data_IF_734637313679
#
_entry.id   IF_734637313679
#
_cell.length_a   1.000
_cell.length_b   1.000
_cell.length_c   1.000
_cell.angle_alpha   90.00
_cell.angle_beta   90.00
_cell.angle_gamma   90.00
#
_symmetry.space_group_name_H-M   'P 1'
#
loop_
_entity.id
_entity.type
_entity.pdbx_description
1 polymer ?
#
# COMPACT_ATOMS: atom_id res chain seq x y z
N UNK A 1 -8.54 -2.47 -2.14
CA UNK A 1 -8.80 -1.14 -2.82
C UNK A 1 -8.56 0.43 -2.25
N UNK A 2 -8.37 1.55 -2.62
CA UNK A 2 -7.78 2.75 -1.66
C UNK A 2 -9.25 2.98 -0.57
N UNK A 3 -8.69 4.39 0.16
CA UNK A 3 -9.71 4.98 0.76
C UNK A 3 -10.99 5.92 0.06
N UNK A 4 -11.88 6.06 0.68
CA UNK A 4 -12.94 7.20 -0.13
C UNK A 4 -12.56 8.38 -0.57
N UNK A 5 -12.63 8.78 -1.70
CA UNK A 5 -12.52 10.23 -2.44
C UNK A 5 -14.44 10.67 -2.67
N UNK A 6 -14.99 11.22 -2.00
CA UNK A 6 -16.33 12.03 -2.58
C UNK A 6 -15.82 13.75 -2.95
N UNK A 7 -16.72 13.91 -2.99
CA UNK A 7 -17.31 15.62 -3.23
C UNK A 7 -17.07 16.50 -2.40
N UNK A 8 -16.17 17.20 -2.37
CA UNK A 8 -15.25 17.74 -1.09
C UNK A 8 -14.70 17.58 -0.60
N UNK A 9 -13.88 16.28 -0.63
CA UNK A 9 -12.91 15.83 0.03
C UNK A 9 -12.19 16.42 0.02
N UNK A 10 -10.67 16.89 0.48
CA UNK A 10 -9.13 16.51 -0.10
C UNK A 10 -8.54 15.72 -1.21
N UNK A 11 -8.10 16.11 -1.73
CA UNK A 11 -7.23 14.82 -2.65
C UNK A 11 -6.47 14.05 -1.79
N UNK A 12 -6.02 12.90 -2.56
CA UNK A 12 -4.97 11.85 -1.47
C UNK A 12 -5.32 11.43 -0.86
N UNK A 13 -7.03 10.95 -0.33
CA UNK A 13 -7.57 10.45 1.06
C UNK A 13 -6.59 8.96 1.68
N UNK A 14 -5.54 8.30 0.62
CA UNK A 14 -5.31 7.58 1.07
C UNK A 14 -4.74 5.94 -0.04
N UNK A 15 -3.81 5.39 -0.54
CA UNK A 15 -3.48 4.80 -1.60
C UNK A 15 -4.09 3.17 -1.53
N UNK A 16 -4.45 2.94 -2.07
CA UNK A 16 -4.56 1.32 -2.07
C UNK A 16 -3.47 0.89 -2.06
N UNK A 17 -3.42 -0.87 -1.83
CA UNK A 17 -1.70 -1.80 -1.61
C UNK A 17 -1.36 -1.98 -3.56
N UNK A 18 -2.47 -2.08 -4.14
CA UNK A 18 -1.91 -2.62 -5.51
C UNK A 18 -1.09 -1.65 -6.45
N UNK A 19 -1.89 0.16 -6.11
CA UNK A 19 -1.84 1.07 -6.54
C UNK A 19 -0.70 2.00 -6.00
N UNK A 20 -0.07 1.38 -4.85
CA UNK A 20 1.51 1.97 -4.26
C UNK A 20 2.52 0.50 -5.10
N UNK A 21 2.01 -0.51 -4.68
CA UNK A 21 3.20 -1.50 -4.86
C UNK A 21 1.99 -2.67 -5.70
N UNK A 22 2.18 -3.28 -6.70
CA UNK A 22 3.21 -3.03 -7.78
C UNK A 22 3.39 -1.80 -8.47
N UNK A 23 1.85 -1.40 -8.23
CA UNK A 23 1.87 -0.38 -10.05
C UNK A 23 2.66 0.96 -9.95
N UNK A 24 2.94 1.43 -8.95
CA UNK A 24 3.78 3.02 -9.05
C UNK A 24 5.19 2.23 -9.54
N UNK A 25 5.40 1.36 -8.73
CA UNK A 25 6.88 0.47 -8.54
C UNK A 25 7.57 0.14 -10.49
N UNK A 26 6.08 -0.22 -11.35
CA UNK A 26 6.51 -0.56 -12.32
C UNK A 26 6.33 0.71 -13.16
N UNK A 27 5.48 1.66 -13.29
CA UNK A 27 5.40 2.81 -13.43
C UNK A 27 7.01 3.85 -13.72
N UNK A 28 7.60 3.81 -12.30
CA UNK A 28 8.87 4.04 -12.33
C UNK A 28 9.79 3.26 -12.66
N UNK A 29 10.04 1.96 -12.86
CA UNK A 29 10.75 1.35 -13.65
C UNK A 29 10.65 1.32 -14.85
N UNK A 30 9.70 1.40 -15.47
CA UNK A 30 9.45 2.02 -16.72
C UNK A 30 10.14 2.62 -17.39
N UNK A 31 9.73 3.78 -16.88
CA UNK A 31 10.34 5.58 -16.89
C UNK A 31 11.35 5.75 -17.50
N UNK A 32 12.23 6.48 -17.87
CA UNK A 32 13.37 6.81 -18.86
C UNK A 32 14.10 7.73 -17.78
N UNK A 33 15.15 7.62 -17.17
CA UNK A 33 15.80 7.83 -15.71
C UNK A 33 16.45 9.07 -16.51
N UNK A 34 17.01 8.97 -18.09
CA UNK A 34 17.26 10.79 -18.38
C UNK A 34 16.49 11.62 -18.82
N UNK A 35 15.28 11.36 -18.28
CA UNK A 35 14.41 12.64 -18.56
C UNK A 35 14.22 13.39 -17.19
N UNK A 36 13.51 14.59 -17.33
CA UNK A 36 13.68 15.47 -16.31
C UNK A 36 12.47 14.89 -15.19
N UNK A 37 11.83 14.16 -15.33
CA UNK A 37 10.77 13.34 -14.24
C UNK A 37 10.20 12.20 -14.77
N UNK A 38 11.24 10.72 -15.21
CA UNK A 38 11.01 10.07 -15.75
C UNK A 38 9.93 9.59 -16.78
N UNK A 39 9.91 10.71 -17.45
CA UNK A 39 9.02 10.10 -18.62
C UNK A 39 9.53 8.85 -19.46
N UNK A 40 8.31 8.26 -20.36
CA UNK A 40 6.46 8.27 -19.88
C UNK A 40 6.35 8.06 -19.11
N UNK A 41 6.58 6.25 -18.83
CA UNK A 41 5.77 5.71 -17.74
C UNK A 41 5.99 6.07 -16.63
N UNK A 42 7.26 7.31 -15.67
CA UNK A 42 7.64 7.55 -14.36
C UNK A 42 6.58 8.50 -14.11
N UNK A 43 5.94 9.25 -14.97
CA UNK A 43 4.69 10.42 -14.59
C UNK A 43 3.54 10.15 -14.78
N UNK A 44 2.37 10.58 -14.46
CA UNK A 44 1.12 10.23 -14.97
C UNK A 44 0.67 10.79 -15.78
N UNK A 45 1.16 12.67 -16.18
CA UNK A 45 1.06 13.13 -17.67
C UNK A 45 1.58 12.85 -18.85
N UNK A 46 2.51 11.83 -18.87
CA UNK A 46 2.84 11.49 -19.80
C UNK A 46 3.24 9.79 -19.82
N UNK A 47 2.87 9.26 -18.73
CA UNK A 47 2.28 7.62 -18.73
C UNK A 47 1.86 6.74 -20.29
N UNK A 48 1.15 7.44 -20.85
CA UNK A 48 -0.22 7.12 -21.43
C UNK A 48 0.38 7.24 -23.00
N UNK A 49 1.59 7.69 -23.19
CA UNK A 49 2.15 8.61 -24.27
C UNK A 49 3.12 6.96 -24.89
N UNK A 50 3.41 6.33 -23.75
CA UNK A 50 4.18 4.73 -23.53
C UNK A 50 2.94 3.79 -23.87
N UNK A 51 2.99 3.10 -25.09
CA UNK A 51 2.19 2.12 -25.26
C UNK A 51 1.84 0.69 -24.52
N UNK A 52 2.96 0.55 -23.71
CA UNK A 52 3.11 -0.11 -22.27
C UNK A 52 2.17 -0.16 -21.37
N UNK A 53 1.73 1.05 -21.16
CA UNK A 53 0.63 1.53 -19.94
C UNK A 53 -0.49 1.10 -20.33
N UNK A 54 -1.07 0.94 -21.15
CA UNK A 54 -2.32 0.14 -21.43
C UNK A 54 -2.83 -1.46 -21.15
N UNK A 55 -1.12 -2.20 -21.54
CA UNK A 55 -0.90 -3.76 -21.14
C UNK A 55 -0.60 -3.44 -19.24
N UNK A 56 -0.03 -2.87 -19.19
CA UNK A 56 0.28 -2.87 -17.53
C UNK A 56 -1.11 -2.46 -17.19
N UNK A 57 -1.72 -1.30 -17.29
CA UNK A 57 -2.74 -1.42 -16.67
C UNK A 57 -4.51 -2.65 -16.84
N UNK A 58 -4.35 -2.59 -18.05
CA UNK A 58 -4.77 -4.34 -18.23
C UNK A 58 -4.51 -5.64 -17.30
N UNK A 59 -2.73 -5.78 -16.61
CA UNK A 59 -2.68 -6.55 -15.60
C UNK A 59 -3.36 -6.14 -14.40
N UNK A 60 -3.07 -4.77 -13.69
CA UNK A 60 -4.25 -4.08 -13.21
C UNK A 60 -5.67 -4.34 -12.88
N UNK A 61 -5.93 -4.31 -13.98
CA UNK A 61 -7.70 -4.53 -14.04
C UNK A 61 -8.01 -6.33 -13.84
N UNK A 62 -7.06 -7.33 -14.22
CA UNK A 62 -7.16 -8.39 -14.23
C UNK A 62 -6.44 -8.85 -12.28
N UNK A 63 -5.80 -8.13 -11.66
CA UNK A 63 -5.67 -8.35 -10.12
C UNK A 63 -6.95 -7.95 -9.57
N UNK A 64 -7.94 -7.35 -10.11
CA UNK A 64 -8.83 -6.91 -9.33
C UNK A 64 -9.71 -8.07 -9.67
N UNK A 65 -10.34 -8.41 -10.71
CA UNK A 65 -10.68 -9.54 -11.12
C UNK A 65 -10.15 -10.99 -10.46
N UNK A 66 -8.65 -11.22 -10.37
CA UNK A 66 -8.22 -11.89 -9.68
C UNK A 66 -8.55 -11.97 -7.64
N UNK A 67 -8.20 -11.00 -7.39
CA UNK A 67 -8.54 -10.34 -6.36
C UNK A 67 -10.21 -10.86 -5.49
N UNK A 68 -11.01 -10.64 -6.08
CA UNK A 68 -12.19 -10.64 -5.87
C UNK A 68 -12.67 -12.61 -6.00
N UNK A 69 -11.81 -13.32 -6.35
CA UNK A 69 -11.92 -14.57 -6.88
C UNK A 69 -11.28 -15.47 -5.46
N UNK A 70 -10.62 -14.74 -4.88
CA UNK A 70 -9.65 -15.22 -3.95
C UNK A 70 -10.48 -15.46 -2.70
N UNK A 71 -10.28 -16.37 -2.03
CA UNK A 71 -11.15 -16.64 -0.19
C UNK A 71 -10.92 -15.58 0.67
N UNK A 72 -11.40 -15.56 1.20
CA UNK A 72 -11.63 -14.64 2.88
C UNK A 72 -12.11 -13.52 2.53
N UNK A 73 -13.13 -13.45 2.30
CA UNK A 73 -14.20 -12.43 2.56
C UNK A 73 -13.65 -11.15 1.12
N UNK A 74 -13.44 -11.24 0.52
CA UNK A 74 -12.80 -9.85 -0.58
C UNK A 74 -13.84 -9.80 -1.16
N UNK A 75 -14.32 -8.82 -1.01
CA UNK A 75 -15.39 -8.02 -2.17
C UNK A 75 -15.57 -6.45 -2.30
N UNK A 76 -15.96 -6.09 -3.68
CA UNK A 76 -16.27 -4.32 -4.14
C UNK A 76 -16.83 -3.47 -2.66
N UNK A 77 -16.45 -3.07 -3.25
CA UNK A 77 -17.78 -1.92 -2.01
C UNK A 77 -19.13 -1.71 -2.53
N UNK A 78 -19.66 -2.56 -2.86
CA UNK A 78 -20.86 -3.12 -3.39
C UNK A 78 -22.07 -2.08 -1.94
N UNK A 79 -21.92 -2.00 -0.76
CA UNK A 79 -22.70 -0.97 -0.29
C UNK A 79 -22.05 0.35 0.26
N UNK A 80 -21.73 0.93 -0.54
CA UNK A 80 -20.99 1.98 -0.74
C UNK A 80 -22.16 2.59 -2.08
N UNK A 81 -22.93 3.49 -2.00
CA UNK A 81 -23.96 4.19 -2.55
C UNK A 81 -22.72 5.48 -3.28
N UNK A 82 -22.15 6.47 -2.53
CA UNK A 82 -21.22 7.11 -3.41
C UNK A 82 -19.99 6.78 -4.34
N UNK A 83 -19.53 5.46 -3.93
CA UNK A 83 -18.41 4.81 -5.08
C UNK A 83 -19.17 4.06 -5.91
N UNK A 84 -20.48 3.51 -5.99
CA UNK A 84 -21.04 2.77 -6.77
C UNK A 84 -22.14 3.86 -7.84
N UNK A 85 -21.92 4.87 -7.51
CA UNK A 85 -22.43 6.11 -8.15
C UNK A 85 -21.89 7.41 -8.97
N UNK A 86 -20.38 7.22 -8.61
CA UNK A 86 -19.44 8.05 -9.23
C UNK A 86 -19.07 7.90 -10.56
N UNK A 87 -19.05 8.84 -11.69
CA UNK A 87 -19.23 8.80 -13.02
C UNK A 87 -17.93 9.85 -13.42
N UNK A 88 -18.03 9.29 -14.75
CA UNK A 88 -16.72 9.63 -14.76
C UNK A 88 -17.18 9.34 -16.99
N UNK A 89 -16.88 10.75 -17.46
CA UNK A 89 -16.75 10.80 -19.02
C UNK A 89 -15.35 10.47 -20.02
N UNK A 90 -15.93 9.51 -21.06
CA UNK A 90 -14.46 9.00 -22.23
C UNK A 90 -15.56 9.28 -23.59
N UNK A 91 -14.73 9.26 -24.18
CA UNK A 91 -15.31 8.99 -25.71
C UNK A 91 -15.59 7.67 -26.03
N UNK A 92 -15.90 7.25 -26.52
CA UNK A 92 -16.38 5.88 -27.30
C UNK A 92 -15.88 5.88 -28.65
N UNK A 93 -15.50 4.52 -29.30
CA UNK A 93 -14.85 4.74 -30.76
C UNK A 93 -15.79 5.44 -31.78
N UNK A 94 -17.11 5.79 -31.56
CA UNK A 94 -17.66 6.54 -33.04
C UNK A 94 -17.61 8.18 -32.34
N UNK A 95 -15.92 8.36 -31.10
CA UNK A 95 -16.59 9.68 -30.69
C UNK A 95 -17.44 10.50 -29.93
N UNK A 96 -18.28 9.93 -29.48
CA UNK A 96 -19.41 10.13 -28.62
C UNK A 96 -19.13 10.00 -27.42
N UNK A 97 -19.33 11.50 -26.81
CA UNK A 97 -19.03 11.62 -24.67
C UNK A 97 -20.24 10.78 -24.53
N UNK A 98 -19.58 9.47 -23.44
CA UNK A 98 -20.52 8.96 -22.48
C UNK A 98 -20.20 8.92 -21.57
N UNK A 99 -21.15 9.24 -20.53
CA UNK A 99 -21.05 9.12 -19.00
C UNK A 99 -21.08 7.49 -18.39
N UNK A 100 -20.16 7.14 -18.02
CA UNK A 100 -20.03 5.72 -16.91
C UNK A 100 -20.51 6.00 -15.75
N UNK A 101 -20.45 4.78 -14.81
CA UNK A 101 -20.42 4.40 -13.52
C UNK A 101 -19.95 3.62 -13.10
N UNK A 102 -19.65 3.41 -11.92
CA UNK A 102 -18.47 2.14 -11.06
C UNK A 102 -19.23 0.98 -11.70
N UNK A 103 -20.60 1.23 -10.64
CA UNK A 103 -21.39 0.08 -10.41
C UNK A 103 -21.21 -0.93 -11.83
N UNK A 104 -21.71 -0.21 -12.95
CA UNK A 104 -21.48 -0.62 -14.71
C UNK A 104 -20.69 -1.91 -14.95
N UNK A 105 -19.15 -1.06 -13.87
CA UNK A 105 -18.07 -1.57 -14.52
C UNK A 105 -16.85 -3.04 -13.65
N UNK A 106 -18.04 -3.28 -12.57
CA UNK A 106 -17.86 -4.18 -11.34
C UNK A 106 -17.82 -5.56 -12.25
N UNK A 107 -18.55 -6.21 -12.86
CA UNK A 107 -18.32 -6.89 -13.70
C UNK A 107 -17.81 -6.89 -15.39
N UNK A 108 -16.91 -7.49 -15.62
CA UNK A 108 -16.09 -7.25 -16.88
C UNK A 108 -16.87 -8.42 -17.59
N UNK A 109 -17.66 -8.90 -17.84
CA UNK A 109 -18.32 -10.41 -18.42
C UNK A 109 -19.70 -9.23 -18.89
N UNK A 110 -20.25 -8.74 -18.08
CA UNK A 110 -21.27 -7.40 -18.88
C UNK A 110 -20.56 -6.34 -19.27
N UNK A 111 -19.00 -6.19 -19.59
CA UNK A 111 -18.52 -5.38 -20.19
C UNK A 111 -18.06 -6.10 -21.61
N UNK A 112 -18.44 -7.48 -21.62
CA UNK A 112 -17.96 -7.98 -23.08
C UNK A 112 -16.15 -8.99 -22.90
N UNK A 113 -15.59 -9.08 -22.07
CA UNK A 113 -14.30 -9.19 -21.84
C UNK A 113 -13.80 -10.14 -20.49
N UNK A 114 -12.98 -11.09 -20.74
CA UNK A 114 -12.32 -12.16 -19.74
C UNK A 114 -11.14 -12.08 -19.52
N UNK A 115 -10.28 -12.20 -19.02
CA UNK A 115 -8.70 -12.39 -18.70
C UNK A 115 -8.49 -13.99 -19.41
N UNK A 116 -7.85 -14.31 -20.09
CA UNK A 116 -7.17 -15.59 -19.92
C UNK A 116 -6.96 -16.38 -18.58
N UNK A 117 -7.22 -17.54 -18.35
CA UNK A 117 -6.49 -18.04 -17.42
C UNK A 117 -5.03 -18.80 -17.44
N UNK A 118 -4.34 -18.22 -16.45
CA UNK A 118 -2.76 -18.18 -16.39
C UNK A 118 -2.48 -18.42 -14.92
N UNK A 119 -1.05 -19.47 -15.06
CA UNK A 119 -0.88 -19.95 -13.68
C UNK A 119 -0.53 -18.60 -12.87
N UNK A 120 -0.96 -18.62 -11.69
CA UNK A 120 -0.47 -17.74 -10.72
C UNK A 120 0.04 -17.84 -9.21
N UNK A 121 1.72 -18.50 -9.89
CA UNK A 121 3.01 -19.15 -8.57
C UNK A 121 3.03 -18.24 -7.32
N UNK A 122 2.28 -16.63 -7.57
CA UNK A 122 2.78 -16.08 -6.12
C UNK A 122 1.66 -16.76 -5.14
N UNK A 123 0.76 -17.35 -5.30
CA UNK A 123 -0.35 -17.83 -4.69
C UNK A 123 -0.16 -18.38 -3.23
N UNK A 124 0.69 -19.22 -3.31
CA UNK A 124 1.51 -20.16 -2.55
C UNK A 124 2.97 -19.64 -1.88
N UNK A 125 3.19 -18.34 -2.16
CA UNK A 125 4.43 -17.52 -1.65
C UNK A 125 4.51 -16.82 -0.50
N UNK A 126 4.30 -17.45 0.28
CA UNK A 126 4.42 -17.15 1.87
C UNK A 126 5.74 -16.37 2.44
N UNK A 127 5.72 -15.62 2.81
CA UNK A 127 7.16 -14.93 3.40
C UNK A 127 7.54 -16.05 4.39
N UNK A 128 8.70 -15.78 5.16
CA UNK A 128 9.26 -16.57 6.36
C UNK A 128 10.20 -15.00 6.89
N UNK A 129 10.30 -15.61 8.08
CA UNK A 129 10.70 -14.51 8.85
C UNK A 129 12.42 -15.04 9.14
N UNK A 130 13.42 -14.06 8.27
CA UNK A 130 14.82 -13.46 8.25
C UNK A 130 15.15 -14.65 9.58
N UNK A 131 14.83 -14.18 10.85
CA UNK A 131 15.30 -14.87 11.90
C UNK A 131 14.32 -15.81 12.41
N UNK A 132 14.70 -17.55 12.17
CA UNK A 132 13.74 -18.40 12.30
C UNK A 132 13.43 -18.68 13.89
N UNK A 133 14.34 -18.42 14.54
CA UNK A 133 14.65 -18.53 16.49
C UNK A 133 13.69 -17.62 17.08
N UNK A 134 12.53 -17.79 17.10
CA UNK A 134 11.53 -16.50 17.95
C UNK A 134 12.24 -15.88 19.19
N UNK A 135 13.11 -16.96 20.21
CA UNK A 135 13.76 -16.26 21.13
C UNK A 135 14.48 -15.30 20.77
N UNK A 136 15.49 -15.53 19.40
CA UNK A 136 16.25 -14.81 18.74
C UNK A 136 15.57 -13.38 19.00
N UNK A 137 14.36 -13.37 17.89
CA UNK A 137 13.28 -12.28 17.34
C UNK A 137 12.85 -11.39 18.72
N UNK A 138 13.17 -11.85 19.35
CA UNK A 138 12.35 -11.61 21.17
C UNK A 138 13.63 -10.76 21.51
N UNK A 139 14.57 -11.21 21.52
CA UNK A 139 15.93 -10.57 22.35
C UNK A 139 16.06 -9.10 21.33
N UNK A 140 16.04 -9.29 19.97
CA UNK A 140 16.75 -8.00 19.43
C UNK A 140 15.03 -7.35 19.40
N UNK A 141 14.43 -7.65 19.44
CA UNK A 141 13.25 -6.58 20.03
C UNK A 141 13.38 -5.97 21.26
N UNK A 142 13.66 -6.55 22.19
CA UNK A 142 14.30 -6.39 23.71
C UNK A 142 15.59 -5.07 23.41
N UNK A 143 16.10 -5.74 22.92
CA UNK A 143 17.62 -4.20 22.61
C UNK A 143 16.64 -3.01 21.85
N UNK A 144 16.09 -3.13 20.92
CA UNK A 144 15.65 -2.13 20.46
C UNK A 144 14.55 -1.09 21.22
N UNK A 145 13.88 -2.14 21.99
CA UNK A 145 13.12 -1.56 22.87
C UNK A 145 13.87 -0.69 24.33
N UNK A 146 14.85 -1.06 24.81
CA UNK A 146 15.86 -0.61 25.25
C UNK A 146 16.86 0.92 25.01
N UNK A 147 16.65 0.64 23.82
CA UNK A 147 17.70 1.44 23.37
C UNK A 147 16.74 2.67 22.81
N UNK A 148 15.81 3.08 22.52
CA UNK A 148 15.20 3.72 21.60
C UNK A 148 14.17 4.60 22.63
N UNK A 149 14.35 5.56 22.79
CA UNK A 149 13.80 6.91 23.10
C UNK A 149 12.20 6.89 22.57
N UNK A 150 11.50 7.56 23.68
CA UNK A 150 10.01 8.31 22.79
C UNK A 150 10.09 8.89 21.91
N UNK A 151 9.72 8.45 20.31
CA UNK A 151 9.43 9.02 19.23
C UNK A 151 8.68 10.19 19.53
N UNK A 152 8.86 11.39 18.78
CA UNK A 152 7.35 12.50 18.67
C UNK A 152 7.39 12.87 17.55
N UNK A 153 6.53 12.81 16.90
CA UNK A 153 5.45 13.26 15.65
C UNK A 153 5.27 14.73 15.87
N UNK A 154 5.21 15.49 14.73
CA UNK A 154 5.17 14.82 13.25
C UNK A 154 7.07 14.49 13.14
N UNK A 155 7.17 13.66 12.39
CA UNK A 155 8.61 12.76 12.26
C UNK A 155 9.32 12.76 10.76
N UNK A 156 10.02 13.95 10.61
CA UNK A 156 11.19 13.77 9.32
C UNK A 156 11.68 12.43 9.07
N UNK A 157 11.40 12.13 7.77
CA UNK A 157 11.99 10.57 7.50
C UNK A 157 13.40 10.70 6.77
N UNK A 158 13.93 11.48 7.74
CA UNK A 158 15.40 11.84 6.49
C UNK A 158 16.35 10.78 7.17
N UNK A 159 16.51 9.31 7.49
CA UNK A 159 16.81 8.33 7.94
C UNK A 159 16.18 7.05 8.54
N UNK A 160 16.78 5.94 8.72
CA UNK A 160 16.04 4.82 9.12
C UNK A 160 15.73 5.74 10.18
N UNK A 161 14.18 4.97 11.16
CA UNK A 161 13.62 5.83 11.84
C UNK A 161 12.67 4.35 12.38
N UNK A 162 12.68 3.79 13.64
CA UNK A 162 12.17 2.86 14.31
C UNK A 162 11.50 3.62 15.21
N UNK A 163 9.67 3.03 15.00
CA UNK A 163 8.99 4.02 16.74
C UNK A 163 7.98 2.80 17.03
N UNK A 164 8.17 2.72 18.05
CA UNK A 164 7.38 1.81 18.92
C UNK A 164 5.92 1.90 19.11
N UNK A 165 5.30 1.32 18.67
CA UNK A 165 3.48 1.26 17.99
C UNK A 165 2.93 0.15 18.95
N UNK A 166 1.78 0.86 19.89
CA UNK A 166 1.28 -0.28 20.83
C UNK A 166 -0.33 -0.98 20.07
N UNK A 167 -0.21 -1.85 20.63
CA UNK A 167 -1.19 -2.85 19.98
C UNK A 167 -2.50 -2.30 20.69
N UNK A 168 -3.12 -1.93 20.27
CA UNK A 168 -4.99 -1.53 20.76
C UNK A 168 -5.29 -3.24 21.27
N UNK A 169 -5.33 -4.18 21.18
CA UNK A 169 -5.65 -5.93 21.40
C UNK A 169 -4.63 -6.57 21.11
N UNK A 170 -4.47 -7.65 22.04
CA UNK A 170 -3.41 -8.89 21.82
C UNK A 170 -4.05 -10.11 22.06
N UNK A 171 -3.81 -11.41 21.61
CA UNK A 171 -3.89 -12.80 21.67
C UNK A 171 -5.86 -12.51 21.27
N UNK A 172 -5.64 -12.18 20.09
CA UNK A 172 -6.92 -12.42 19.14
C UNK A 172 -7.45 -13.65 18.99
N UNK A 173 -8.91 -14.36 19.01
CA UNK A 173 -9.16 -15.36 19.21
C UNK A 173 -9.13 -15.45 17.06
N UNK A 174 -9.56 -16.71 16.34
CA UNK A 174 -9.73 -17.09 15.51
C UNK A 174 -11.12 -16.74 14.94
N UNK A 175 -12.00 -16.31 15.06
CA UNK A 175 -13.19 -16.02 14.99
C UNK A 175 -12.74 -14.21 14.79
N UNK A 176 -12.26 -13.44 15.54
CA UNK A 176 -12.04 -11.79 15.78
C UNK A 176 -10.90 -11.83 14.08
N UNK A 177 -9.93 -12.57 14.05
CA UNK A 177 -9.35 -12.49 13.17
C UNK A 177 -9.53 -12.30 11.96
N UNK A 178 -10.76 -13.15 11.50
CA UNK A 178 -11.36 -13.47 10.48
C UNK A 178 -12.61 -12.34 9.86
N UNK A 179 -12.95 -11.80 11.27
CA UNK A 179 -14.07 -10.51 11.08
C UNK A 179 -13.00 -9.51 11.01
N UNK A 180 -12.38 -8.69 11.29
CA UNK A 180 -11.45 -7.82 11.57
C UNK A 180 -9.77 -8.04 11.16
N UNK A 181 -9.47 -7.02 10.46
CA UNK A 181 -8.02 -6.63 9.91
C UNK A 181 -7.11 -5.95 11.03
N UNK A 182 -6.22 -6.82 11.66
CA UNK A 182 -5.42 -5.85 12.35
C UNK A 182 -4.54 -4.75 11.34
N UNK A 183 -4.60 -3.86 11.26
CA UNK A 183 -3.73 -2.48 10.04
C UNK A 183 -3.00 -1.75 10.55
N UNK A 184 -1.84 -1.57 10.53
CA UNK A 184 -0.83 -0.27 10.49
C UNK A 184 -1.44 0.59 9.47
N UNK A 185 -1.22 1.97 10.01
CA UNK A 185 -1.95 2.95 9.59
C UNK A 185 -0.84 4.10 9.51
N UNK A 186 -0.18 4.58 8.68
CA UNK A 186 0.92 6.16 8.76
C UNK A 186 -0.04 6.76 8.55
N UNK A 187 -0.48 7.94 9.16
CA UNK A 187 -1.43 9.42 8.69
C UNK A 187 -0.34 10.33 8.15
N UNK A 188 -0.69 11.22 8.16
CA UNK A 188 -0.40 12.73 8.12
C UNK A 188 1.05 12.12 6.86
N UNK A 189 1.38 11.38 5.88
CA UNK A 189 2.22 11.57 5.20
C UNK A 189 2.16 12.55 4.12
N UNK A 190 3.39 13.42 4.52
CA UNK A 190 3.30 15.20 4.00
C UNK A 190 4.19 14.77 2.77
N UNK A 191 4.36 15.37 1.74
CA UNK A 191 5.70 15.53 0.55
C UNK A 191 4.95 16.61 -0.22
N UNK A 192 6.35 17.03 -1.08
CA UNK A 192 5.64 18.08 -2.14
C UNK A 192 5.54 17.14 -3.56
N UNK A 193 4.33 17.60 -3.88
CA UNK A 193 3.53 16.83 -5.50
C UNK A 193 4.97 16.74 -6.47
N UNK A 194 5.59 17.45 -6.62
CA UNK A 194 6.66 17.38 -7.79
C UNK A 194 7.89 16.24 -7.37
N UNK A 195 7.60 15.49 -6.07
CA UNK A 195 8.65 14.32 -5.86
C UNK A 195 8.38 13.09 -5.95
N UNK A 196 9.20 12.77 -6.08
CA UNK A 196 8.94 10.92 -6.31
C UNK A 196 8.98 10.48 -4.94
N UNK A 197 8.09 9.70 -4.09
CA UNK A 197 8.52 8.66 -2.82
C UNK A 197 8.16 7.53 -3.14
N UNK A 198 9.45 7.17 -2.02
CA UNK A 198 9.40 5.13 -1.81
C UNK A 198 9.96 5.46 -0.02
N UNK A 199 9.07 4.85 0.56
CA UNK A 199 9.43 4.43 1.77
C UNK A 199 9.34 2.78 2.25
N UNK A 200 10.16 2.01 2.68
CA UNK A 200 10.02 0.88 2.82
C UNK A 200 9.22 0.63 4.20
N UNK A 201 8.73 -0.22 4.59
CA UNK A 201 7.56 0.02 6.39
C UNK A 201 8.01 -1.94 6.63
N UNK A 202 8.84 -2.19 7.89
CA UNK A 202 9.41 -3.37 8.32
C UNK A 202 8.50 -3.54 10.05
N UNK A 203 8.32 -4.34 10.64
CA UNK A 203 7.57 -4.86 11.59
C UNK A 203 8.90 -5.81 12.45
N UNK A 204 8.78 -5.56 13.41
CA UNK A 204 9.53 -6.46 14.46
C UNK A 204 11.18 -6.73 14.45
N UNK A 205 11.78 -6.08 12.97
CA UNK A 205 13.05 -6.15 12.48
C UNK A 205 14.09 -5.25 12.98
N UNK A 206 15.71 -5.82 12.24
CA UNK A 206 16.78 -5.36 12.96
C UNK A 206 16.99 -4.24 12.17
N UNK A 207 17.65 -3.20 12.50
CA UNK A 207 17.43 -1.83 11.85
C UNK A 207 18.81 -1.59 11.38
N UNK A 208 20.02 -2.98 12.18
CA UNK A 208 21.38 -2.75 11.91
C UNK A 208 21.11 -3.76 10.10
N UNK A 209 20.61 -4.70 10.22
CA UNK A 209 20.01 -5.49 8.94
C UNK A 209 18.86 -5.90 8.73
N UNK A 210 18.19 -4.72 8.24
CA UNK A 210 16.84 -5.36 7.72
C UNK A 210 17.07 -5.97 6.68
N UNK A 211 15.58 -6.78 6.83
CA UNK A 211 14.56 -7.98 5.79
C UNK A 211 14.55 -7.45 4.34
N UNK A 212 14.61 -9.13 3.65
CA UNK A 212 14.25 -8.73 2.06
C UNK A 212 12.87 -8.56 1.71
N UNK A 213 12.03 -8.44 1.10
CA UNK A 213 11.38 -7.99 0.55
C UNK A 213 9.94 -9.64 0.22
N UNK A 214 10.58 -10.38 0.36
CA UNK A 214 10.02 -11.91 0.38
C UNK A 214 10.21 -12.69 2.14
N UNK A 215 10.71 -11.51 2.86
CA UNK A 215 10.46 -12.25 4.36
C UNK A 215 9.37 -11.06 4.86
N UNK A 216 9.47 -12.21 6.46
CA UNK A 216 8.04 -11.70 7.06
C UNK A 216 7.51 -10.49 7.40
N UNK A 217 9.04 -10.02 7.92
CA UNK A 217 9.05 -8.37 8.75
C UNK A 217 8.86 -7.64 8.07
N UNK A 218 9.84 -7.57 6.06
CA UNK A 218 8.95 -6.75 5.44
C UNK A 218 7.41 -6.34 5.16
N UNK A 219 6.92 -5.57 5.34
CA UNK A 219 5.36 -5.37 5.34
C UNK A 219 4.84 -4.58 4.15
N UNK A 220 5.45 -3.73 3.30
CA UNK A 220 5.17 -3.44 2.17
C UNK A 220 5.84 -1.83 1.80
N UNK A 221 5.47 -1.16 0.98
CA UNK A 221 6.32 -0.08 0.66
C UNK A 221 5.26 1.00 0.18
N UNK A 222 5.30 1.98 0.83
CA UNK A 222 4.41 3.32 0.52
C UNK A 222 5.71 3.50 -0.78
N UNK A 223 5.19 4.06 -2.34
CA UNK A 223 5.40 4.46 -3.52
C UNK A 223 4.17 5.66 -4.05
N UNK A 224 4.70 6.44 -4.51
CA UNK A 224 4.27 7.88 -5.02
C UNK A 224 5.01 8.06 -6.23
N UNK A 225 4.08 8.39 -7.28
CA UNK A 225 5.11 8.86 -8.30
C UNK A 225 4.82 10.27 -8.12
N UNK A 226 5.82 11.25 -9.35
CA UNK A 226 5.70 13.18 -9.61
C UNK A 226 4.07 12.81 -10.39
N UNK A 227 3.79 13.82 -10.00
CA UNK A 227 1.62 14.18 -10.24
C UNK A 227 1.81 15.60 -11.22
N UNK A 228 3.55 16.21 -11.34
CA UNK A 228 3.17 17.46 -12.06
C UNK A 228 2.83 18.81 -12.05
N UNK A 229 2.22 18.88 -10.94
CA UNK A 229 1.58 20.03 -10.19
C UNK A 229 2.57 20.71 -8.99
N UNK A 230 2.69 21.70 -8.69
CA UNK A 230 3.36 22.16 -7.86
C UNK A 230 2.19 22.34 -6.41
N UNK A 231 2.39 21.75 -5.31
CA UNK A 231 1.36 21.22 -4.32
C UNK A 231 1.73 20.18 -2.97
N UNK A 232 1.44 20.86 -2.44
CA UNK A 232 1.88 19.58 -1.03
C UNK A 232 0.69 18.70 -0.83
N UNK A 233 1.25 17.14 -0.83
CA UNK A 233 0.49 15.83 -0.87
C UNK A 233 -0.30 15.90 0.73
N UNK A 234 -1.00 15.22 1.63
CA UNK A 234 -0.85 14.51 2.86
C UNK A 234 -2.01 13.52 2.00
N UNK A 235 -1.37 12.49 2.79
CA UNK A 235 -2.14 11.29 2.94
C UNK A 235 -1.75 10.26 4.14
N UNK A 236 -2.47 8.96 3.73
CA UNK A 236 -2.10 7.84 4.75
C UNK A 236 -1.79 6.61 3.63
N UNK A 237 -1.54 5.59 4.52
CA UNK A 237 -1.03 4.52 3.94
C UNK A 237 -1.08 3.68 4.82
N UNK A 238 -1.91 2.11 4.46
CA UNK A 238 -2.80 0.97 5.21
C UNK A 238 -1.97 0.14 5.16
N UNK A 239 -1.47 -0.73 5.77
CA UNK A 239 -1.42 -2.80 6.01
C UNK A 239 -1.10 -3.10 6.85
N UNK A 240 -2.16 -4.38 5.78
CA UNK A 240 -2.93 -5.58 7.09
C UNK A 240 -1.44 -6.25 7.31
N UNK A 241 -2.12 -6.64 9.13
CA UNK A 241 -0.66 -7.22 9.35
C UNK A 241 -0.81 -8.37 10.17
N UNK A 242 -2.40 -9.26 10.37
CA UNK A 242 -2.72 -9.94 10.96
C UNK A 242 -1.95 -11.08 10.52
N UNK A 243 -1.46 -11.39 9.34
CA UNK A 243 -0.34 -12.46 8.60
C UNK A 243 0.54 -12.40 9.33
N UNK A 244 1.38 -11.15 9.24
CA UNK A 244 2.69 -10.95 9.68
C UNK A 244 2.90 -11.40 10.96
N UNK A 245 1.74 -10.94 12.06
CA UNK A 245 1.66 -10.97 13.34
C UNK A 245 1.84 -12.37 13.93
N UNK A 246 0.96 -13.10 12.80
CA UNK A 246 1.09 -14.69 13.24
C UNK A 246 2.04 -15.71 12.91
N UNK A 247 3.05 -14.66 11.52
CA UNK A 247 3.99 -15.52 11.21
C UNK A 247 5.22 -14.96 11.79
N UNK A 248 4.95 -14.37 12.77
CA UNK A 248 6.57 -13.56 13.48
C UNK A 248 6.09 -14.51 14.65
N UNK A 249 5.00 -15.08 15.33
CA UNK A 249 4.84 -15.09 16.82
C UNK A 249 4.52 -14.39 17.54
N UNK A 250 3.75 -13.34 17.32
CA UNK A 250 4.00 -12.25 18.55
C UNK A 250 2.68 -11.77 18.67
N UNK A 251 1.75 -12.40 18.70
CA UNK A 251 0.10 -12.29 19.44
C UNK A 251 0.24 -12.03 20.75
N UNK A 252 1.16 -12.21 21.45
CA UNK A 252 1.10 -12.17 23.12
C UNK A 252 2.04 -10.48 23.24
N UNK A 253 2.57 -9.91 22.43
CA UNK A 253 2.94 -8.20 22.19
C UNK A 253 2.14 -7.63 22.82
N UNK A 254 2.41 -6.81 23.44
CA UNK A 254 1.66 -5.70 23.96
C UNK A 254 2.02 -4.24 22.64
N UNK A 255 3.11 -4.17 22.20
CA UNK A 255 3.55 -3.28 21.15
C UNK A 255 4.42 -3.68 20.61
N UNK A 256 4.39 -3.60 19.08
CA UNK A 256 5.44 -3.75 18.00
C UNK A 256 6.53 -2.52 17.42
N UNK A 257 7.77 -3.02 17.46
CA UNK A 257 8.68 -1.85 16.19
C UNK A 257 8.27 -1.76 15.15
N UNK A 258 8.31 -0.45 14.33
CA UNK A 258 7.63 -0.13 12.98
C UNK A 258 9.10 0.30 12.80
N UNK A 259 9.51 -0.18 11.52
CA UNK A 259 10.93 0.59 10.98
C UNK A 259 10.58 1.37 9.79
N UNK A 260 10.62 2.55 9.63
CA UNK A 260 10.53 3.17 7.85
C UNK A 260 11.94 3.50 7.57
N UNK A 261 11.79 3.00 6.23
CA UNK A 261 13.22 3.24 5.28
C UNK A 261 13.26 4.20 4.67
N UNK A 262 13.54 5.42 4.41
CA UNK A 262 13.42 6.09 3.05
C UNK A 262 14.58 5.31 2.15
N UNK A 263 13.96 5.16 1.08
CA UNK A 263 14.44 5.01 -0.29
C UNK A 263 14.65 6.26 -0.94
N UNK A 264 13.40 6.91 -1.66
CA UNK A 264 13.74 7.91 -2.73
C UNK A 264 12.89 8.97 -1.94
N UNK A 265 13.35 10.28 -1.82
CA UNK A 265 13.10 11.78 -0.60
C UNK A 265 13.32 11.91 0.35
N UNK A 266 14.74 10.93 0.45
CA UNK A 266 14.88 11.26 2.06
C UNK A 266 15.07 12.41 2.69
N UNK A 267 14.24 12.92 3.42
CA UNK A 267 13.88 14.31 4.60
C UNK A 267 13.05 15.42 3.63
N UNK A 268 12.60 14.56 2.51
CA UNK A 268 11.49 15.47 1.99
C UNK A 268 10.11 14.50 2.54
N UNK A 269 10.46 13.80 3.20
CA UNK A 269 8.88 13.38 3.76
C UNK A 269 8.37 13.32 5.42
N UNK A 270 7.62 13.61 5.65
CA UNK A 270 6.79 13.87 6.98
C UNK A 270 5.97 12.90 7.68
N UNK A 271 6.27 12.27 8.56
CA UNK A 271 5.18 11.25 9.31
C UNK A 271 4.38 11.82 10.33
N UNK A 272 2.84 12.54 10.04
CA UNK A 272 2.27 12.62 11.25
C UNK A 272 1.79 12.05 12.63
N UNK A 273 1.00 10.53 12.04
CA UNK A 273 1.18 9.86 12.95
C UNK A 273 1.47 8.06 12.55
N UNK A 274 1.42 7.39 13.25
CA UNK A 274 1.45 5.63 13.19
C UNK A 274 1.43 5.13 14.37
N UNK A 275 -0.23 4.75 14.14
CA UNK A 275 -1.00 3.75 14.91
C UNK A 275 -1.12 2.07 14.37
N UNK A 276 -1.81 1.80 15.18
CA UNK A 276 -2.53 0.21 14.90
C UNK A 276 -4.07 0.44 14.74
N UNK A 277 -5.18 -0.02 13.91
CA UNK A 277 -6.72 -0.16 14.00
C UNK A 277 -6.90 -1.89 13.74
N UNK A 278 -8.69 -1.53 14.06
CA UNK A 278 -9.46 -2.52 13.24
C UNK A 278 -9.99 -2.52 12.62
N UNK A 279 -10.28 -3.32 10.93
CA UNK A 279 -10.79 -2.60 9.93
C UNK A 279 -11.91 -3.94 9.86
N UNK A 280 -12.98 -3.82 9.26
CA UNK A 280 -13.87 -4.78 9.13
C UNK A 280 -13.97 -5.75 7.76
N UNK A 281 -13.86 -6.56 7.80
CA UNK A 281 -13.84 -7.81 6.42
C UNK A 281 -14.87 -7.69 5.49
#
# INVERSE_FOLDING_TARGET
>A
MGSPLRLGDESHPGIGSVESAPHNTVHKWVGASDTPNNEDMGTFYTAARDPIFYPHHTNLDRLWAVWKNLEQGRKDYSDDLDWLDSNFFFYDENANLVRVKIRDSIDTKKLGYVYQDVNMPWLNFKPTSKIKSKKLREANKAKILRSKEKTFFPLALDSIKSVIVKRPKKLRSKIEKEQEEEVLVIEGIEFGSDKSIKFDVHVNDDEDELSDPDQTEFVGSFVSLHHGHNGKISTKFKLGISKVLENLEVDEDDDLVVTLVPKIGKGEVIIGNIMIEFLQK
#
